data_IF_002434682446
#
_entry.id   IF_002434682446
#
_cell.length_a   1.000
_cell.length_b   1.000
_cell.length_c   1.000
_cell.angle_alpha   90.00
_cell.angle_beta   90.00
_cell.angle_gamma   90.00
#
_symmetry.space_group_name_H-M   'P 1'
#
loop_
_entity.id
_entity.type
_entity.pdbx_description
1 polymer ?
#
# COMPACT_ATOMS: atom_id res chain seq x y z
N UNK A 1 7.38 10.81 -1.83
CA UNK A 1 8.59 10.98 -2.04
C UNK A 1 9.46 9.74 -2.98
N UNK A 2 9.67 9.90 -3.81
CA UNK A 2 10.97 9.46 -4.67
C UNK A 2 11.42 8.39 -3.78
N UNK A 3 12.25 7.50 -4.56
CA UNK A 3 12.93 6.09 -3.75
C UNK A 3 14.14 6.87 -3.27
N UNK A 4 14.98 7.72 -3.51
CA UNK A 4 16.33 8.30 -3.12
C UNK A 4 15.90 9.09 -1.97
N UNK A 5 14.64 9.98 -2.15
CA UNK A 5 14.62 10.83 -1.42
C UNK A 5 14.10 10.20 0.06
N UNK A 6 13.63 9.19 0.11
CA UNK A 6 13.13 8.30 1.58
C UNK A 6 14.48 8.24 2.10
N UNK A 7 15.65 7.83 1.86
CA UNK A 7 16.80 7.42 2.49
C UNK A 7 17.58 8.82 2.86
N UNK A 8 17.47 9.59 1.76
CA UNK A 8 17.95 11.46 2.53
C UNK A 8 17.01 11.80 3.51
N UNK A 9 15.74 11.45 3.84
CA UNK A 9 15.04 12.05 4.57
C UNK A 9 15.03 11.31 5.92
N UNK A 10 15.39 10.54 5.69
CA UNK A 10 16.13 8.96 7.19
C UNK A 10 17.22 10.08 7.55
N UNK A 11 18.31 10.00 6.63
CA UNK A 11 19.31 10.32 7.38
C UNK A 11 19.37 11.86 7.92
N UNK A 12 18.47 12.95 7.16
CA UNK A 12 18.35 14.05 7.56
C UNK A 12 17.79 14.17 9.76
N UNK A 13 16.65 13.11 9.03
CA UNK A 13 16.06 12.81 10.76
C UNK A 13 16.96 12.02 11.77
N UNK A 14 17.40 11.60 11.38
CA UNK A 14 18.56 11.04 12.27
C UNK A 14 19.91 11.89 13.10
N UNK A 15 20.15 12.55 12.25
CA UNK A 15 20.53 13.87 13.13
C UNK A 15 20.05 14.84 14.00
N UNK A 16 18.48 15.26 14.44
CA UNK A 16 18.07 15.59 15.40
C UNK A 16 17.58 14.98 16.27
N UNK A 17 17.98 13.55 15.94
CA UNK A 17 17.95 12.65 17.52
C UNK A 17 19.02 12.57 18.66
N UNK A 18 18.86 12.52 20.08
CA UNK A 18 19.86 12.39 20.86
C UNK A 18 19.99 10.79 20.67
N UNK A 19 21.50 10.04 21.23
CA UNK A 19 22.28 8.73 21.12
C UNK A 19 20.80 8.05 21.95
N UNK A 20 20.28 8.24 22.82
CA UNK A 20 19.15 7.40 23.46
C UNK A 20 18.08 6.86 22.53
N UNK A 21 18.25 7.35 21.53
CA UNK A 21 17.68 6.79 20.04
C UNK A 21 17.82 5.91 19.19
N UNK A 22 18.95 5.36 19.52
CA UNK A 22 19.95 5.17 18.23
C UNK A 22 19.45 3.32 18.35
N UNK A 23 18.93 2.75 19.07
CA UNK A 23 18.32 1.46 19.21
C UNK A 23 16.70 1.18 17.87
N UNK A 24 16.38 2.75 18.62
CA UNK A 24 14.89 2.82 17.75
C UNK A 24 15.35 3.10 16.02
N UNK A 25 16.57 4.21 15.95
CA UNK A 25 17.10 4.18 14.29
C UNK A 25 17.64 3.28 14.12
N UNK A 26 18.37 2.10 14.52
CA UNK A 26 18.99 1.52 14.18
C UNK A 26 17.50 0.21 13.52
N UNK A 27 16.58 0.10 14.23
CA UNK A 27 15.63 -0.94 14.05
C UNK A 27 14.85 -0.53 12.87
N UNK A 28 14.83 0.91 13.07
CA UNK A 28 13.93 1.47 11.95
C UNK A 28 14.59 1.32 10.34
N UNK A 29 15.81 1.88 10.97
CA UNK A 29 16.75 1.83 9.29
C UNK A 29 17.05 0.31 8.81
N UNK A 30 16.86 -1.05 9.64
CA UNK A 30 17.05 -1.80 9.14
C UNK A 30 15.93 -2.77 8.54
N UNK A 31 14.83 -2.18 9.05
CA UNK A 31 13.23 -3.06 8.57
C UNK A 31 12.51 -1.59 8.09
N UNK A 32 12.79 -0.89 7.53
CA UNK A 32 12.05 0.13 6.41
C UNK A 32 13.10 0.87 5.49
N UNK A 33 14.27 1.41 5.69
CA UNK A 33 15.09 2.07 5.08
C UNK A 33 16.08 1.30 4.06
N UNK A 34 15.88 0.37 4.92
CA UNK A 34 17.59 -0.50 4.13
C UNK A 34 18.89 -0.07 5.11
N UNK A 35 20.20 -0.83 4.96
CA UNK A 35 21.23 -0.93 5.69
C UNK A 35 22.16 -0.37 4.17
N UNK A 36 22.96 0.83 4.46
CA UNK A 36 24.31 1.53 3.78
C UNK A 36 24.89 0.55 4.03
N UNK A 37 25.88 -0.52 3.01
CA UNK A 37 26.92 -1.87 2.78
C UNK A 37 27.99 -0.61 2.44
N UNK A 38 29.08 -1.01 2.93
CA UNK A 38 30.31 -0.10 2.85
C UNK A 38 30.54 -0.67 1.29
N UNK A 39 30.41 -1.85 1.04
CA UNK A 39 31.18 -2.19 -0.68
C UNK A 39 30.12 -2.81 -1.65
N UNK A 40 28.68 -2.41 -1.32
CA UNK A 40 27.82 -3.05 -2.11
C UNK A 40 26.16 -2.57 -2.21
N UNK A 41 26.38 -0.78 -1.76
CA UNK A 41 25.04 -0.26 -2.12
C UNK A 41 24.28 -0.10 -1.17
N UNK A 42 23.04 0.05 -1.39
CA UNK A 42 21.82 -0.17 -0.11
C UNK A 42 21.00 -1.41 -0.07
N UNK A 43 21.05 -2.37 1.10
CA UNK A 43 21.00 -3.70 0.86
C UNK A 43 18.88 -2.77 1.38
N UNK A 44 18.40 -3.84 0.27
CA UNK A 44 17.01 -3.51 0.80
C UNK A 44 16.35 -4.22 1.74
N UNK A 45 15.07 -3.08 2.25
CA UNK A 45 14.88 -3.28 3.62
C UNK A 45 13.57 -4.79 3.54
N UNK A 46 13.98 -5.54 4.62
CA UNK A 46 12.57 -6.48 4.72
C UNK A 46 10.90 -5.91 4.15
N UNK A 47 10.60 -4.86 4.44
CA UNK A 47 9.66 -3.63 3.81
C UNK A 47 9.57 -3.04 2.75
N UNK A 48 9.84 -3.30 1.50
CA UNK A 48 10.48 -2.65 0.66
C UNK A 48 9.49 -0.87 0.67
N UNK A 49 10.12 0.04 0.29
CA UNK A 49 9.34 1.26 0.05
C UNK A 49 8.60 1.17 -0.79
N UNK A 50 7.88 0.09 -2.12
CA UNK A 50 6.87 0.36 -2.96
C UNK A 50 5.46 0.00 -2.07
N UNK A 51 5.86 -0.51 -0.87
CA UNK A 51 4.90 -1.38 0.15
C UNK A 51 3.65 -0.20 0.09
N UNK A 52 4.81 0.47 1.38
CA UNK A 52 4.22 1.64 2.19
C UNK A 52 4.14 3.12 1.87
N UNK A 53 5.37 3.68 0.38
CA UNK A 53 5.29 4.57 -0.05
C UNK A 53 3.92 5.15 -1.25
N UNK A 54 3.00 5.85 -0.45
CA UNK A 54 2.54 6.65 -1.22
C UNK A 54 2.16 7.81 -2.28
N UNK A 55 3.40 7.59 -2.69
CA UNK A 55 4.25 8.78 -4.03
C UNK A 55 3.41 8.42 -5.17
N UNK A 56 3.70 7.56 -6.06
CA UNK A 56 3.00 7.22 -7.22
C UNK A 56 1.93 7.34 -6.93
N UNK A 57 0.88 6.72 -6.12
CA UNK A 57 -0.69 6.58 -5.57
C UNK A 57 -1.34 7.85 -5.69
N UNK A 58 -0.20 9.27 -5.00
CA UNK A 58 -0.76 10.99 -4.72
C UNK A 58 -0.80 11.11 -6.56
N UNK A 59 0.89 10.66 -7.63
CA UNK A 59 0.90 11.43 -8.41
C UNK A 59 0.17 11.10 -9.29
N UNK A 60 -0.58 9.77 -9.30
CA UNK A 60 -1.86 8.67 -10.47
C UNK A 60 -2.99 9.53 -9.85
N UNK A 61 -3.15 10.52 -9.03
CA UNK A 61 -4.62 10.65 -8.25
C UNK A 61 -5.38 9.34 -7.86
N UNK A 62 -4.93 8.27 -7.57
CA UNK A 62 -5.50 7.29 -6.94
C UNK A 62 -6.03 7.66 -5.70
N UNK A 63 -7.50 7.26 -5.46
CA UNK A 63 -7.95 7.06 -3.92
C UNK A 63 -7.36 6.45 -2.86
N UNK A 64 -7.26 6.93 -2.34
CA UNK A 64 -6.46 6.55 -0.73
C UNK A 64 -7.62 5.18 -0.76
N UNK A 65 -8.85 5.72 -0.02
CA UNK A 65 -9.58 5.00 0.59
C UNK A 65 -10.66 4.36 -0.71
N UNK A 66 -10.19 2.69 -0.29
CA UNK A 66 -11.44 1.54 -0.99
C UNK A 66 -13.21 2.19 -0.96
N UNK A 67 -13.21 3.50 -0.38
CA UNK A 67 -14.88 3.85 -0.13
C UNK A 67 -15.42 3.58 -1.67
N UNK A 68 -15.22 3.64 -2.68
CA UNK A 68 -15.98 3.44 -3.80
C UNK A 68 -15.65 1.77 -4.49
N UNK A 69 -15.09 1.11 -3.74
CA UNK A 69 -15.42 -0.40 -4.00
C UNK A 69 -15.83 -0.58 -2.68
N UNK A 70 -15.87 -0.12 -1.96
CA UNK A 70 -16.95 -0.60 -0.52
C UNK A 70 -17.83 -0.27 -0.75
N UNK A 71 -18.38 1.28 -1.34
CA UNK A 71 -19.93 1.11 -2.03
C UNK A 71 -20.23 0.63 -3.17
N UNK A 72 -19.06 0.31 -4.00
CA UNK A 72 -20.13 -0.88 -4.97
C UNK A 72 -20.27 -2.56 -4.23
N UNK A 73 -19.37 -2.54 -3.15
CA UNK A 73 -19.31 -3.76 -2.59
C UNK A 73 -20.75 -4.07 -2.07
N UNK A 74 -21.35 -2.78 -1.34
CA UNK A 74 -22.26 -2.91 -0.44
C UNK A 74 -23.77 -2.53 -1.85
N UNK A 75 -24.19 -1.74 -2.37
CA UNK A 75 -24.59 -1.91 -3.99
C UNK A 75 -24.77 -3.48 -4.20
N UNK A 76 -24.00 -3.99 -4.47
CA UNK A 76 -23.85 -5.14 -4.92
C UNK A 76 -24.49 -6.14 -4.01
N UNK A 77 -24.46 -6.35 -3.11
CA UNK A 77 -24.89 -7.41 -1.44
C UNK A 77 -26.36 -6.75 -1.86
N UNK A 78 -26.88 -5.85 -2.02
CA UNK A 78 -28.01 -5.59 -2.17
C UNK A 78 -28.82 -5.93 -3.12
N UNK A 79 -28.28 -5.54 -4.18
CA UNK A 79 -28.42 -6.18 -5.67
C UNK A 79 -28.33 -7.99 -5.77
N UNK A 80 -27.70 -8.73 -5.45
CA UNK A 80 -27.69 -10.17 -4.70
C UNK A 80 -29.16 -10.79 -3.73
N UNK A 81 -29.22 -9.96 -3.14
CA UNK A 81 -30.17 -9.94 -1.94
C UNK A 81 -30.25 -11.82 -1.51
N UNK A 82 -29.01 -11.99 -1.44
CA UNK A 82 -29.01 -13.59 -0.87
C UNK A 82 -27.56 -12.96 0.48
N UNK A 83 -27.55 -13.59 1.52
CA UNK A 83 -26.44 -13.98 2.50
C UNK A 83 -25.23 -14.61 2.29
N UNK A 84 -25.36 -15.67 1.47
CA UNK A 84 -24.84 -16.87 1.38
C UNK A 84 -24.77 -17.62 -0.43
N UNK A 85 -24.81 -16.81 -1.61
CA UNK A 85 -24.95 -17.37 -3.06
C UNK A 85 -23.63 -18.65 -2.91
N UNK A 86 -24.45 -19.88 -3.30
CA UNK A 86 -23.49 -20.73 -4.14
C UNK A 86 -22.64 -20.46 -5.16
N UNK A 87 -21.64 -20.67 -5.56
CA UNK A 87 -20.37 -20.08 -6.64
C UNK A 87 -20.95 -20.12 -7.99
N UNK A 88 -22.43 -20.71 -8.47
CA UNK A 88 -22.94 -20.78 -9.49
C UNK A 88 -23.60 -19.44 -9.49
N UNK A 89 -24.60 -19.22 -8.54
CA UNK A 89 -25.69 -17.90 -8.17
C UNK A 89 -24.68 -16.99 -7.97
N UNK A 90 -23.38 -17.09 -7.21
CA UNK A 90 -22.51 -15.59 -7.44
C UNK A 90 -22.27 -15.34 -8.86
N UNK A 91 -21.45 -16.03 -9.53
CA UNK A 91 -21.22 -16.26 -10.97
C UNK A 91 -22.19 -15.38 -12.09
N UNK A 92 -23.29 -15.70 -12.00
CA UNK A 92 -24.69 -15.34 -12.90
C UNK A 92 -25.01 -13.83 -12.06
N UNK A 93 -24.51 -13.75 -10.74
CA UNK A 93 -25.27 -12.52 -10.60
C UNK A 93 -24.14 -11.54 -10.48
N UNK A 94 -22.72 -11.68 -10.68
CA UNK A 94 -21.78 -11.23 -11.37
C UNK A 94 -21.70 -10.77 -13.50
N UNK A 95 -21.85 -12.05 -13.66
CA UNK A 95 -22.02 -11.83 -14.96
C UNK A 95 -23.12 -11.13 -15.31
N UNK A 96 -24.41 -10.90 -14.63
CA UNK A 96 -25.34 -9.72 -15.08
C UNK A 96 -25.37 -8.29 -14.43
N UNK A 97 -24.66 -7.90 -13.67
CA UNK A 97 -23.85 -6.47 -13.21
C UNK A 97 -22.93 -6.38 -14.36
N UNK A 98 -21.90 -6.78 -14.70
CA UNK A 98 -20.93 -6.37 -15.69
C UNK A 98 -21.43 -6.68 -17.02
N UNK A 99 -22.46 -7.23 -17.45
CA UNK A 99 -22.99 -6.95 -18.82
C UNK A 99 -24.23 -5.81 -18.79
N UNK A 100 -24.41 -4.54 -17.40
CA UNK A 100 -24.83 -3.31 -17.68
C UNK A 100 -23.75 -2.38 -17.60
N UNK A 101 -22.20 -2.97 -17.60
CA UNK A 101 -21.52 -2.18 -18.11
C UNK A 101 -20.28 -2.04 -19.34
N UNK A 102 -20.73 -3.30 -19.95
CA UNK A 102 -20.17 -3.67 -21.36
C UNK A 102 -21.04 -2.81 -22.44
N UNK A 103 -20.29 -2.51 -23.61
CA UNK A 103 -21.43 -1.98 -24.67
C UNK A 103 -20.87 -2.70 -25.80
#
# INVERSE_FOLDING_TARGET
>A
MRMNQVITGFDLICDQFDDDADDLLDYFEKTWIGEKRRRAGQKNPPFDHKLWNVYDRVVATIPRSNNSVEGWHNAFANRVALNHPNIVKLAEKIRREQSKFEV
#
